data_IF_250975646815
#
_entry.id   IF_250975646815
#
_cell.length_a   1.000
_cell.length_b   1.000
_cell.length_c   1.000
_cell.angle_alpha   90.00
_cell.angle_beta   90.00
_cell.angle_gamma   90.00
#
_symmetry.space_group_name_H-M   'P 1'
#
loop_
_entity.id
_entity.type
_entity.pdbx_description
1 polymer ?
#
# COMPACT_ATOMS: atom_id res chain seq x y z
N UNK A 1 35.17 -18.77 36.03
CA UNK A 1 34.55 -17.73 36.21
C UNK A 1 34.04 -16.83 34.37
N UNK A 2 35.01 -17.14 33.53
CA UNK A 2 35.17 -16.34 31.98
C UNK A 2 33.50 -16.66 31.29
N UNK A 3 33.59 -17.81 31.74
CA UNK A 3 31.67 -17.87 31.48
C UNK A 3 30.68 -17.30 31.77
N UNK A 4 30.75 -17.19 32.96
CA UNK A 4 29.44 -16.32 33.50
C UNK A 4 29.64 -14.93 33.28
N UNK A 5 30.49 -14.30 32.66
CA UNK A 5 31.11 -13.22 32.50
C UNK A 5 30.63 -12.81 31.05
N UNK A 6 31.10 -13.86 29.98
CA UNK A 6 30.47 -13.65 28.69
C UNK A 6 29.06 -14.04 28.76
N UNK A 7 28.15 -14.65 29.54
CA UNK A 7 26.78 -15.13 29.39
C UNK A 7 26.16 -13.60 30.19
N UNK A 8 26.42 -12.89 31.31
CA UNK A 8 26.17 -12.10 31.71
C UNK A 8 26.12 -10.49 30.77
N UNK A 9 27.60 -10.38 30.23
CA UNK A 9 27.70 -9.06 28.93
C UNK A 9 26.78 -9.58 27.48
N UNK A 10 26.39 -10.74 27.48
CA UNK A 10 25.59 -11.19 26.18
C UNK A 10 24.30 -10.99 26.54
N UNK A 11 23.51 -11.29 28.02
CA UNK A 11 22.63 -10.74 28.36
C UNK A 11 22.10 -9.26 28.42
N UNK A 12 23.39 -8.20 28.88
CA UNK A 12 23.39 -7.11 29.05
C UNK A 12 22.84 -6.57 27.34
N UNK A 13 23.75 -6.98 26.37
CA UNK A 13 23.51 -6.86 25.10
C UNK A 13 21.83 -7.00 24.12
N UNK A 14 21.16 -8.63 24.92
CA UNK A 14 20.17 -8.11 24.80
C UNK A 14 19.55 -7.73 25.29
N UNK A 15 19.10 -7.13 26.29
CA UNK A 15 18.43 -6.13 27.30
C UNK A 15 18.29 -4.71 26.39
N UNK A 16 19.83 -4.33 26.46
CA UNK A 16 20.01 -3.18 26.20
C UNK A 16 19.15 -3.04 24.61
N UNK A 17 19.52 -3.94 23.73
CA UNK A 17 19.00 -4.14 22.14
C UNK A 17 17.40 -3.63 22.12
N UNK A 18 16.90 -4.33 23.53
CA UNK A 18 15.37 -4.61 23.39
C UNK A 18 14.94 -3.30 23.98
N UNK A 19 15.78 -2.73 24.86
CA UNK A 19 15.51 -1.66 25.35
C UNK A 19 15.17 -0.19 24.31
N UNK A 20 16.15 -0.41 23.69
CA UNK A 20 16.17 0.58 22.13
C UNK A 20 14.87 0.40 21.24
N UNK A 21 14.99 -1.10 21.03
CA UNK A 21 14.05 -1.07 19.98
C UNK A 21 12.42 -1.15 20.58
N UNK A 22 12.39 -1.05 22.20
CA UNK A 22 10.71 -0.42 22.66
C UNK A 22 11.24 0.90 22.24
N UNK A 23 12.20 1.53 22.62
CA UNK A 23 12.52 3.74 23.11
C UNK A 23 11.65 3.42 21.07
N UNK A 24 12.53 3.13 20.19
CA UNK A 24 12.04 2.88 18.98
C UNK A 24 10.32 2.82 18.48
N UNK A 25 10.64 1.90 18.82
CA UNK A 25 8.30 1.63 18.37
C UNK A 25 7.40 2.83 19.43
N UNK A 26 7.87 3.02 20.49
CA UNK A 26 7.03 4.33 21.29
C UNK A 26 7.32 5.69 20.50
N UNK A 27 8.58 6.02 20.30
CA UNK A 27 8.94 7.15 19.07
C UNK A 27 8.45 6.91 17.99
N UNK A 28 8.28 5.89 16.83
CA UNK A 28 7.40 6.26 15.98
C UNK A 28 5.76 5.72 15.95
N UNK A 29 5.46 4.95 17.15
CA UNK A 29 4.22 5.20 17.31
C UNK A 29 3.27 6.41 18.04
N UNK A 30 4.35 7.20 18.48
CA UNK A 30 3.64 8.62 18.96
C UNK A 30 4.01 9.45 17.54
N UNK A 31 4.56 9.34 17.10
CA UNK A 31 4.78 10.29 15.61
C UNK A 31 5.60 11.12 15.92
N UNK A 32 6.54 11.05 16.79
CA UNK A 32 8.25 12.08 17.09
C UNK A 32 8.72 12.44 15.78
N UNK A 33 8.88 11.50 14.72
CA UNK A 33 9.69 12.09 13.33
C UNK A 33 8.74 11.87 12.61
N UNK A 34 8.56 12.34 11.25
CA UNK A 34 8.63 12.28 10.14
C UNK A 34 9.37 10.99 9.51
N UNK A 35 9.32 9.88 9.94
CA UNK A 35 10.12 8.70 9.11
C UNK A 35 10.04 8.57 7.82
N UNK A 36 9.02 8.71 6.70
CA UNK A 36 9.03 8.71 5.91
C UNK A 36 8.67 9.56 4.94
N UNK A 37 9.29 10.97 5.39
CA UNK A 37 10.17 12.29 5.07
C UNK A 37 10.73 12.39 3.28
N UNK A 38 11.93 10.99 3.32
CA UNK A 38 12.53 11.45 2.12
C UNK A 38 11.88 10.60 1.19
N UNK A 39 10.82 9.95 1.65
CA UNK A 39 9.94 8.94 0.63
C UNK A 39 9.45 9.97 0.02
N UNK A 40 8.77 11.43 -0.25
CA UNK A 40 8.31 12.48 -1.02
C UNK A 40 8.83 12.27 -2.05
N UNK A 41 9.99 12.59 -1.96
CA UNK A 41 10.76 12.84 -3.20
C UNK A 41 11.95 11.61 -4.24
N UNK A 42 12.11 10.07 -2.92
CA UNK A 42 12.14 8.93 -3.56
C UNK A 42 11.97 8.05 -4.34
N UNK A 43 10.56 8.08 -4.00
CA UNK A 43 9.35 7.93 -4.68
C UNK A 43 8.60 8.55 -5.90
N UNK A 44 8.61 9.96 -5.70
CA UNK A 44 8.25 10.78 -6.30
C UNK A 44 8.73 12.07 -6.91
N UNK A 45 10.29 11.83 -7.73
CA UNK A 45 10.95 12.50 -8.03
C UNK A 45 10.23 13.78 -8.49
N UNK A 46 10.82 15.07 -8.83
CA UNK A 46 10.77 16.23 -9.12
C UNK A 46 9.22 16.59 -9.34
N UNK A 47 8.62 16.10 -8.18
CA UNK A 47 7.36 16.80 -7.69
C UNK A 47 7.26 18.43 -6.76
N UNK A 48 6.44 19.21 -7.43
CA UNK A 48 6.49 20.53 -6.94
C UNK A 48 6.19 20.23 -5.00
N UNK A 49 6.73 20.70 -3.99
CA UNK A 49 5.93 20.52 -3.42
C UNK A 49 6.06 21.86 -2.36
N UNK A 50 6.88 22.85 -2.43
CA UNK A 50 7.07 24.10 -2.18
C UNK A 50 5.67 24.91 -2.37
N UNK A 51 4.98 25.49 -1.72
CA UNK A 51 3.76 26.30 -2.16
C UNK A 51 3.79 27.08 -3.17
N UNK A 52 2.71 27.27 -4.33
CA UNK A 52 2.94 27.73 -5.42
C UNK A 52 1.60 28.85 -5.85
N UNK A 53 0.83 29.20 -4.41
CA UNK A 53 -0.58 29.85 -4.69
C UNK A 53 -1.66 29.02 -5.04
N UNK A 54 -1.53 27.87 -5.82
CA UNK A 54 -2.40 26.68 -6.09
C UNK A 54 -3.04 25.93 -4.71
N UNK A 55 -4.44 25.17 -3.99
CA UNK A 55 -4.27 24.81 -3.22
C UNK A 55 -4.36 23.52 -3.16
N UNK A 56 -3.44 22.87 -2.16
CA UNK A 56 -2.66 21.29 -2.31
C UNK A 56 -3.81 19.74 -2.23
N UNK A 57 -3.54 19.48 -3.27
CA UNK A 57 -4.04 18.13 -3.39
C UNK A 57 -3.34 17.27 -2.58
N UNK A 58 -3.19 16.40 -1.22
CA UNK A 58 -2.90 15.65 -0.91
C UNK A 58 -2.93 14.62 -1.27
N UNK A 59 -2.47 13.42 -1.49
CA UNK A 59 -2.40 11.78 -2.60
C UNK A 59 -1.74 11.03 -1.62
N UNK A 60 -2.33 9.95 -0.28
CA UNK A 60 -1.56 9.07 0.46
C UNK A 60 -2.06 7.37 0.13
N UNK A 61 -1.04 6.60 -0.53
CA UNK A 61 -1.31 5.60 -0.72
C UNK A 61 -0.20 4.62 -0.91
N UNK A 62 -0.38 3.34 -1.22
CA UNK A 62 0.69 2.57 -1.58
C UNK A 62 1.83 2.24 -2.57
N UNK A 63 2.04 1.22 -3.23
CA UNK A 63 2.30 0.95 -4.53
C UNK A 63 2.15 0.90 -5.96
N UNK A 64 0.73 1.24 -5.67
CA UNK A 64 -0.61 1.62 -6.95
C UNK A 64 -0.43 3.11 -7.32
N UNK A 65 0.44 4.19 -5.86
CA UNK A 65 0.15 5.04 -5.85
C UNK A 65 1.63 5.90 -6.02
N UNK A 66 2.51 5.35 -5.69
CA UNK A 66 4.07 5.93 -5.22
C UNK A 66 4.76 5.71 -6.92
N UNK A 67 5.48 6.77 -7.20
CA UNK A 67 6.54 7.01 -8.43
C UNK A 67 4.97 8.00 -9.25
N UNK A 68 6.27 8.37 -10.30
CA UNK A 68 6.07 9.55 -11.87
C UNK A 68 4.92 9.27 -12.44
N UNK A 69 5.02 7.90 -12.41
CA UNK A 69 4.36 7.38 -13.45
C UNK A 69 2.80 6.42 -13.18
N UNK A 70 2.39 7.18 -12.09
CA UNK A 70 1.47 6.43 -11.25
C UNK A 70 0.43 7.14 -11.66
N UNK A 71 -1.13 6.93 -11.32
CA UNK A 71 -2.28 7.57 -11.54
C UNK A 71 -2.08 9.20 -11.00
N UNK A 72 -1.17 9.16 -9.72
CA UNK A 72 -1.35 10.24 -8.19
C UNK A 72 -0.45 11.66 -9.27
N UNK A 73 0.80 10.63 -10.26
CA UNK A 73 1.88 11.40 -10.57
C UNK A 73 1.36 12.07 -12.00
N UNK A 74 0.48 11.27 -12.75
CA UNK A 74 -0.10 11.86 -13.96
C UNK A 74 -0.90 12.76 -13.61
N UNK A 75 -1.63 13.01 -12.22
CA UNK A 75 -2.49 13.92 -11.83
C UNK A 75 -1.74 15.38 -11.89
N UNK A 76 -0.32 15.52 -11.47
CA UNK A 76 0.08 16.38 -11.74
C UNK A 76 0.37 17.30 -13.02
N UNK A 77 0.44 16.65 -13.69
CA UNK A 77 0.09 16.86 -14.72
C UNK A 77 -1.29 17.45 -15.86
N UNK A 78 -2.12 17.19 -14.81
CA UNK A 78 -3.60 17.25 -15.47
C UNK A 78 -4.22 18.28 -14.96
N UNK A 79 -4.26 18.45 -13.49
CA UNK A 79 -4.50 18.95 -12.45
C UNK A 79 -4.11 19.83 -12.12
N UNK A 80 -4.01 21.28 -13.25
CA UNK A 80 -3.06 22.62 -13.53
C UNK A 80 -3.40 23.41 -12.28
N UNK A 81 -4.80 23.09 -12.02
CA UNK A 81 -5.35 24.48 -10.97
C UNK A 81 -4.92 23.76 -9.50
N UNK A 82 -4.83 22.79 -9.51
CA UNK A 82 -4.26 22.26 -8.15
C UNK A 82 -2.75 21.45 -8.11
N UNK A 83 -2.12 22.09 -6.87
CA UNK A 83 -0.66 21.37 -6.64
C UNK A 83 -1.01 20.39 -5.90
N UNK A 84 -0.58 19.45 -6.76
CA UNK A 84 -0.40 17.61 -6.39
C UNK A 84 0.26 17.43 -5.62
N UNK A 85 0.43 17.06 -4.55
CA UNK A 85 1.49 16.70 -3.41
C UNK A 85 1.12 15.04 -3.47
N UNK A 86 1.76 14.02 -4.42
CA UNK A 86 2.00 12.80 -3.98
C UNK A 86 3.12 12.48 -2.99
N UNK A 87 2.51 11.56 -1.73
CA UNK A 87 2.93 11.01 -0.47
C UNK A 87 3.00 9.33 -0.13
N UNK A 88 2.46 9.28 -1.76
CA UNK A 88 2.34 7.67 -1.31
C UNK A 88 3.58 6.66 -0.75
N UNK A 89 4.11 5.86 -0.62
CA UNK A 89 5.00 4.99 -0.13
C UNK A 89 5.21 3.64 -0.36
N UNK A 90 5.73 2.99 -1.43
CA UNK A 90 5.43 1.70 -1.64
C UNK A 90 5.47 0.58 -0.56
N UNK A 91 4.41 -0.10 -0.29
CA UNK A 91 4.53 -1.10 0.91
C UNK A 91 3.85 -0.52 2.20
N UNK A 92 3.10 0.19 2.07
CA UNK A 92 2.78 0.86 3.04
C UNK A 92 0.95 0.90 3.05
N UNK A 93 0.37 0.77 4.21
CA UNK A 93 -1.16 0.62 4.30
C UNK A 93 -1.60 2.03 5.39
N UNK A 94 -2.44 1.99 5.51
CA UNK A 94 -3.26 2.51 6.61
C UNK A 94 -2.59 2.67 8.09
N UNK A 95 -2.41 1.90 8.80
CA UNK A 95 -1.03 2.42 9.53
C UNK A 95 -0.30 3.39 9.21
N UNK A 96 0.82 2.99 8.29
CA UNK A 96 2.12 3.62 7.66
C UNK A 96 1.27 5.02 7.44
N UNK A 97 -0.27 5.49 6.81
CA UNK A 97 -0.30 6.25 6.24
C UNK A 97 -0.93 7.01 7.60
N UNK A 98 -1.36 6.79 9.22
CA UNK A 98 -2.09 7.33 9.85
C UNK A 98 -0.08 7.87 10.14
N UNK A 99 0.56 7.20 10.33
CA UNK A 99 1.69 7.71 11.15
C UNK A 99 1.81 8.87 10.51
N UNK A 100 2.25 9.04 9.28
CA UNK A 100 2.98 10.15 7.78
C UNK A 100 1.73 11.33 7.94
N UNK A 101 0.51 11.10 8.74
CA UNK A 101 -1.22 12.15 8.77
C UNK A 101 -0.14 13.30 9.22
N UNK A 102 0.15 13.78 10.61
CA UNK A 102 0.16 14.83 11.49
C UNK A 102 1.54 15.14 10.32
N UNK A 103 2.59 14.90 9.92
CA UNK A 103 3.72 15.76 9.50
C UNK A 103 3.37 16.37 7.80
N UNK A 104 2.21 15.31 7.27
CA UNK A 104 1.73 15.69 6.04
C UNK A 104 0.48 16.98 6.30
N UNK A 105 -0.06 16.87 6.91
CA UNK A 105 -1.35 17.88 6.96
C UNK A 105 -0.55 18.92 7.27
N UNK A 106 0.23 19.22 8.48
CA UNK A 106 1.17 20.43 9.20
C UNK A 106 1.75 21.01 7.96
N UNK A 107 2.41 20.09 7.16
CA UNK A 107 3.07 20.59 5.94
C UNK A 107 2.55 21.02 4.93
N UNK A 108 1.34 20.88 4.38
CA UNK A 108 0.93 20.71 3.15
C UNK A 108 -0.33 21.61 3.28
N UNK A 109 -1.01 21.72 4.39
CA UNK A 109 -2.53 22.26 4.75
C UNK A 109 -3.70 22.07 3.17
N UNK A 110 -4.05 20.70 3.19
CA UNK A 110 -4.83 20.26 1.69
C UNK A 110 -5.91 20.74 1.75
N UNK A 111 -6.58 21.02 1.01
CA UNK A 111 -7.82 21.34 0.41
C UNK A 111 -8.43 20.23 -0.03
N UNK A 112 -8.25 19.32 -0.54
CA UNK A 112 -8.21 18.03 -1.26
C UNK A 112 -7.17 16.92 -0.54
N UNK A 113 -7.87 16.02 0.12
CA UNK A 113 -7.37 14.67 0.67
C UNK A 113 -7.70 13.23 -0.17
N UNK A 114 -6.87 12.73 -0.79
CA UNK A 114 -6.93 11.19 -0.84
C UNK A 114 -6.17 10.35 -0.36
N UNK A 115 -6.78 9.04 0.11
CA UNK A 115 -6.22 8.30 0.34
C UNK A 115 -6.81 6.47 -0.51
N UNK A 116 -5.92 6.23 -1.07
CA UNK A 116 -5.67 5.16 -2.00
C UNK A 116 -5.93 3.84 -0.96
N UNK A 117 -6.89 3.15 -0.85
CA UNK A 117 -6.78 1.62 -0.33
C UNK A 117 -6.67 0.39 -1.33
N UNK A 118 -6.11 -0.34 -1.24
CA UNK A 118 -5.94 -1.62 -2.24
C UNK A 118 -6.69 -3.13 -1.57
N UNK A 119 -8.09 -3.37 -2.07
CA UNK A 119 -8.32 -4.48 -1.23
C UNK A 119 -7.78 -5.40 -1.64
N UNK A 120 -6.73 -5.82 -2.09
CA UNK A 120 -6.03 -7.30 -2.00
C UNK A 120 -5.14 -7.66 -0.62
N UNK A 121 -4.78 -6.20 -0.51
CA UNK A 121 -3.18 -6.81 0.46
C UNK A 121 -3.59 -5.59 1.87
N UNK A 122 -3.86 -4.37 1.97
CA UNK A 122 -4.65 -3.81 3.18
C UNK A 122 -5.02 -4.23 4.43
N UNK A 123 -5.89 -5.17 4.04
CA UNK A 123 -6.13 -6.11 5.46
C UNK A 123 -4.72 -7.27 5.76
N UNK A 124 -4.39 -7.60 5.06
CA UNK A 124 -2.63 -8.25 5.31
C UNK A 124 -1.51 -7.11 5.90
N UNK A 125 -1.43 -6.12 5.48
CA UNK A 125 -0.68 -5.26 6.33
C UNK A 125 -1.91 -4.55 7.96
N UNK A 126 -2.55 -5.13 8.67
CA UNK A 126 -3.24 -4.92 9.17
C UNK A 126 -2.82 -5.96 10.52
N UNK A 127 -2.57 -7.14 9.73
CA UNK A 127 -1.84 -8.22 10.73
C UNK A 127 -2.15 -9.58 9.67
N UNK A 128 -0.47 -9.71 9.46
CA UNK A 128 0.80 -11.14 8.77
C UNK A 128 -0.03 -12.38 9.52
N UNK A 129 -0.20 -13.24 8.76
CA UNK A 129 -0.28 -14.63 9.34
C UNK A 129 0.66 -15.17 9.80
N UNK A 130 0.74 -15.96 11.28
CA UNK A 130 1.50 -16.34 11.42
C UNK A 130 1.07 -17.88 11.51
N UNK A 131 1.85 -18.25 10.39
CA UNK A 131 1.43 -20.00 10.09
C UNK A 131 2.79 -20.70 9.91
N UNK A 132 3.23 -21.21 10.72
CA UNK A 132 4.67 -22.61 10.41
C UNK A 132 4.80 -23.50 9.94
N UNK A 133 3.38 -23.73 9.20
CA UNK A 133 2.81 -25.17 8.78
C UNK A 133 3.16 -24.53 7.28
N UNK A 134 3.02 -23.11 6.65
CA UNK A 134 2.25 -22.75 5.31
C UNK A 134 3.90 -21.43 4.91
N UNK A 135 4.24 -21.12 5.68
CA UNK A 135 5.96 -20.26 5.53
C UNK A 135 6.95 -20.50 6.11
N UNK A 136 7.65 -20.11 6.05
CA UNK A 136 9.50 -20.67 6.50
C UNK A 136 9.46 -19.94 8.01
N UNK A 137 10.15 -20.41 8.78
CA UNK A 137 9.88 -20.31 10.34
C UNK A 137 11.00 -19.15 10.27
N UNK A 138 11.18 -18.30 9.27
CA UNK A 138 12.27 -16.59 9.49
C UNK A 138 11.08 -15.82 9.10
N UNK A 139 10.31 -16.18 8.13
CA UNK A 139 9.14 -15.43 7.76
C UNK A 139 7.73 -15.49 8.68
N UNK A 140 7.59 -16.02 9.57
CA UNK A 140 6.59 -16.06 10.38
C UNK A 140 7.24 -15.50 12.05
N UNK A 141 8.37 -15.43 12.38
CA UNK A 141 9.31 -14.93 13.17
C UNK A 141 9.12 -13.12 12.99
N UNK A 142 9.42 -12.88 11.80
CA UNK A 142 9.54 -11.67 11.22
C UNK A 142 7.75 -10.99 11.33
N UNK A 143 6.81 -11.61 11.26
CA UNK A 143 5.10 -11.32 11.22
C UNK A 143 5.06 -11.22 12.40
N UNK A 144 5.41 -12.51 13.30
CA UNK A 144 5.11 -12.54 14.61
C UNK A 144 5.42 -10.83 15.13
N UNK A 145 6.96 -10.50 14.68
CA UNK A 145 7.23 -9.58 15.43
C UNK A 145 7.01 -8.17 15.17
N UNK A 146 6.65 -8.09 13.93
CA UNK A 146 5.83 -7.01 12.89
C UNK A 146 4.67 -6.63 13.24
N UNK A 147 3.77 -7.63 13.86
CA UNK A 147 2.50 -7.41 14.71
C UNK A 147 2.25 -7.25 15.80
N UNK A 148 3.33 -7.09 16.43
CA UNK A 148 3.64 -6.70 17.44
C UNK A 148 4.47 -5.19 17.91
N UNK A 149 5.08 -5.47 16.91
CA UNK A 149 6.33 -4.11 16.55
C UNK A 149 5.91 -3.25 15.68
N UNK A 150 5.40 -2.08 15.19
CA UNK A 150 5.45 -1.87 14.38
C UNK A 150 6.57 -1.39 13.54
N UNK A 151 7.52 -0.92 14.11
CA UNK A 151 8.74 -0.52 13.81
C UNK A 151 9.54 -1.39 13.25
N UNK A 152 9.47 -2.85 13.51
CA UNK A 152 10.28 -4.05 12.89
C UNK A 152 9.56 -4.12 11.07
N UNK A 153 8.51 -3.08 11.17
CA UNK A 153 8.21 -3.00 9.77
C UNK A 153 8.74 -2.28 8.81
N UNK A 154 8.93 -1.03 9.70
CA UNK A 154 9.95 -0.39 9.12
C UNK A 154 11.27 -0.26 8.88
N UNK A 155 11.92 -1.12 9.99
CA UNK A 155 12.96 -1.20 9.76
C UNK A 155 13.47 -2.25 9.02
N UNK A 156 12.59 -3.19 8.41
CA UNK A 156 12.75 -3.95 7.19
C UNK A 156 12.47 -3.33 6.05
N UNK A 157 11.71 -2.54 5.73
CA UNK A 157 11.60 -1.26 4.61
C UNK A 157 12.87 -0.50 4.70
N UNK A 158 13.55 -0.12 5.35
CA UNK A 158 14.76 0.66 5.75
C UNK A 158 15.78 -0.31 4.98
N UNK A 159 15.91 -1.53 5.81
CA UNK A 159 17.42 -2.61 5.76
C UNK A 159 17.05 -3.00 4.09
N UNK A 160 15.61 -3.13 3.57
CA UNK A 160 15.67 -3.79 1.72
C UNK A 160 16.31 -2.19 1.36
N UNK A 161 15.82 -1.23 1.40
CA UNK A 161 16.76 0.27 0.79
C UNK A 161 17.43 0.03 0.54
N UNK A 162 18.33 -0.05 1.61
CA UNK A 162 20.13 0.10 1.77
C UNK A 162 20.72 -1.31 0.86
N UNK A 163 20.30 -2.09 1.25
CA UNK A 163 20.34 -3.47 0.56
C UNK A 163 20.03 -2.89 -1.11
N UNK A 164 19.12 -2.77 -1.26
CA UNK A 164 18.80 -2.27 -3.10
C UNK A 164 20.03 -1.39 -3.55
N UNK A 165 20.06 0.06 -2.78
CA UNK A 165 20.82 0.96 -3.37
C UNK A 165 22.39 0.11 -3.56
N UNK A 166 23.30 -0.83 -2.48
CA UNK A 166 24.43 -1.63 -2.25
C UNK A 166 24.60 -2.60 -3.20
N UNK A 167 23.30 -2.88 -3.92
CA UNK A 167 23.42 -4.17 -5.17
C UNK A 167 23.59 -3.15 -6.43
N UNK A 168 22.53 -1.89 -6.44
CA UNK A 168 22.23 -1.28 -7.75
C UNK A 168 24.05 -0.31 -7.91
N UNK A 169 24.93 -0.22 -7.08
CA UNK A 169 25.70 0.21 -7.35
C UNK A 169 26.83 -0.35 -7.75
N UNK A 170 27.03 -1.29 -6.88
CA UNK A 170 27.63 -2.88 -7.71
C UNK A 170 27.45 -3.20 -9.15
N UNK A 171 26.33 -2.82 -9.41
CA UNK A 171 25.82 -3.60 -10.65
C UNK A 171 25.75 -2.24 -11.89
N UNK A 172 26.10 -1.11 -11.26
CA UNK A 172 26.19 0.11 -12.18
C UNK A 172 27.92 0.05 -12.38
N UNK A 173 28.64 0.07 -10.98
CA UNK A 173 30.02 -0.50 -11.58
C UNK A 173 30.45 -1.70 -12.21
N UNK A 174 30.01 -2.58 -12.61
CA UNK A 174 30.07 -3.78 -13.71
C UNK A 174 29.02 -3.18 -15.02
N UNK A 175 28.46 -2.40 -15.06
CA UNK A 175 27.42 -2.28 -16.60
C UNK A 175 27.20 -0.44 -16.65
N UNK A 176 28.04 0.32 -17.62
CA UNK A 176 27.43 1.83 -17.48
C UNK A 176 26.41 1.83 -18.29
N UNK A 177 25.16 1.20 -18.19
CA UNK A 177 23.72 0.84 -18.66
C UNK A 177 22.90 0.30 -18.11
N UNK A 178 21.80 0.84 -17.74
CA UNK A 178 20.64 0.90 -17.55
C UNK A 178 20.21 1.14 -15.62
N UNK A 179 20.37 2.70 -15.25
CA UNK A 179 19.79 3.20 -14.64
C UNK A 179 18.25 3.19 -14.92
N UNK A 180 17.24 2.77 -14.46
CA UNK A 180 16.17 2.59 -14.58
C UNK A 180 15.22 1.80 -13.50
N UNK A 181 14.86 1.98 -12.53
CA UNK A 181 13.56 1.99 -11.91
C UNK A 181 13.79 0.37 -10.95
N UNK A 182 14.06 0.04 -10.04
CA UNK A 182 14.22 -1.11 -9.43
C UNK A 182 12.82 -1.34 -8.97
N UNK A 183 11.34 -1.53 -9.84
CA UNK A 183 10.48 -2.33 -9.63
C UNK A 183 10.74 -3.38 -10.96
N UNK A 184 11.10 -4.48 -10.53
CA UNK A 184 10.86 -5.57 -12.02
C UNK A 184 9.85 -5.57 -12.65
N UNK A 185 9.70 -4.55 -13.38
CA UNK A 185 8.38 -4.26 -14.13
C UNK A 185 8.40 -5.24 -15.11
N UNK A 186 7.48 -6.61 -14.38
CA UNK A 186 6.71 -8.05 -15.15
C UNK A 186 6.50 -6.97 -16.66
N UNK A 187 7.45 -7.60 -17.88
CA UNK A 187 7.14 -6.78 -19.29
C UNK A 187 5.53 -7.53 -19.34
N UNK A 188 4.66 -6.35 -19.62
CA UNK A 188 3.38 -5.75 -19.39
C UNK A 188 2.81 -6.56 -21.12
N UNK A 189 3.44 -6.64 -21.95
CA UNK A 189 2.94 -8.27 -22.90
C UNK A 189 3.32 -9.27 -22.63
N UNK A 190 3.54 -9.90 -21.42
CA UNK A 190 3.73 -11.86 -20.98
C UNK A 190 2.78 -12.15 -20.74
N UNK A 191 1.65 -13.12 -21.47
CA UNK A 191 0.66 -13.95 -20.78
C UNK A 191 1.18 -13.89 -19.07
N UNK A 192 0.08 -14.26 -18.46
CA UNK A 192 0.36 -15.31 -16.93
C UNK A 192 0.88 -16.21 -17.04
N UNK A 193 2.24 -16.44 -16.14
CA UNK A 193 2.79 -17.63 -15.86
C UNK A 193 2.81 -17.61 -14.33
N UNK A 194 2.96 -18.94 -14.10
CA UNK A 194 3.34 -18.93 -12.30
C UNK A 194 4.68 -18.69 -11.57
N UNK A 195 5.28 -18.60 -12.95
CA UNK A 195 7.13 -18.35 -12.38
C UNK A 195 7.40 -17.09 -12.55
N UNK A 196 6.55 -16.70 -13.21
CA UNK A 196 6.77 -14.83 -13.19
C UNK A 196 6.31 -13.99 -12.40
N UNK A 197 4.87 -14.99 -12.12
CA UNK A 197 4.04 -13.73 -10.73
C UNK A 197 5.45 -13.27 -10.02
N UNK A 198 5.11 -12.07 -9.01
CA UNK A 198 5.04 -11.65 -8.04
C UNK A 198 5.33 -12.54 -7.19
N UNK A 199 6.36 -12.94 -6.60
CA UNK A 199 7.45 -13.37 -5.60
C UNK A 199 6.52 -13.05 -4.29
N UNK A 200 5.76 -11.94 -3.65
CA UNK A 200 5.84 -11.89 -2.69
C UNK A 200 4.17 -11.80 -2.52
N UNK A 201 3.39 -11.97 -3.69
CA UNK A 201 1.86 -12.50 -3.70
C UNK A 201 1.70 -13.93 -3.75
N UNK A 202 2.86 -14.68 -3.87
CA UNK A 202 3.31 -16.14 -4.19
C UNK A 202 2.98 -16.66 -2.36
N UNK A 203 3.94 -15.66 -1.88
CA UNK A 203 4.09 -15.84 -0.62
C UNK A 203 2.90 -15.37 0.52
N UNK A 204 1.96 -14.17 0.17
CA UNK A 204 0.74 -14.27 0.72
C UNK A 204 -0.21 -15.24 0.58
N UNK A 205 -0.30 -15.94 -0.87
CA UNK A 205 -1.27 -16.50 -1.60
C UNK A 205 -1.11 -17.98 -0.56
N UNK A 206 -0.30 -18.17 -0.34
CA UNK A 206 0.53 -19.28 0.16
C UNK A 206 0.42 -19.48 1.59
N UNK A 207 0.90 -18.66 2.58
CA UNK A 207 0.38 -18.15 3.78
C UNK A 207 -0.89 -18.40 4.52
N UNK A 208 -1.76 -17.67 3.36
CA UNK A 208 -3.31 -17.39 3.77
C UNK A 208 -4.25 -17.82 2.07
N UNK A 209 -4.17 -18.90 1.96
CA UNK A 209 -5.04 -19.47 0.76
C UNK A 209 -6.09 -18.08 0.45
N UNK A 210 -7.51 -18.40 1.42
CA UNK A 210 -8.50 -17.41 1.54
C UNK A 210 -8.40 -15.97 1.22
N UNK A 211 -6.84 -15.56 1.83
CA UNK A 211 -6.64 -14.17 1.57
C UNK A 211 -7.66 -13.38 0.82
N UNK A 212 -7.55 -13.52 -0.28
CA UNK A 212 -7.82 -12.37 -1.37
C UNK A 212 -9.78 -12.21 -1.32
N UNK A 213 -10.26 -13.80 -1.19
CA UNK A 213 -11.81 -13.77 -1.22
C UNK A 213 -12.03 -13.49 0.40
N UNK A 214 -11.62 -13.60 1.19
CA UNK A 214 -11.71 -12.68 2.53
C UNK A 214 -11.89 -11.47 3.24
N UNK A 215 -10.40 -10.85 2.30
CA UNK A 215 -10.42 -9.54 2.08
C UNK A 215 -11.78 -8.73 1.71
N UNK A 216 -11.72 -9.37 0.37
CA UNK A 216 -13.00 -8.40 -0.65
C UNK A 216 -14.44 -8.61 -0.09
N UNK A 217 -14.56 -10.00 0.61
CA UNK A 217 -16.21 -10.11 1.31
C UNK A 217 -16.13 -9.93 2.93
N UNK A 218 -15.18 -9.19 3.10
CA UNK A 218 -14.90 -9.14 4.85
C UNK A 218 -15.10 -10.45 5.77
N UNK A 219 -14.89 -11.56 5.42
CA UNK A 219 -15.08 -13.19 6.35
C UNK A 219 -13.81 -13.53 6.87
N UNK A 220 -13.92 -14.27 7.65
CA UNK A 220 -13.24 -15.52 8.29
C UNK A 220 -12.25 -14.34 8.92
N UNK A 221 -11.00 -14.45 9.18
CA UNK A 221 -9.93 -13.86 10.19
C UNK A 221 -10.06 -12.06 9.78
N UNK A 222 -10.56 -11.77 8.42
CA UNK A 222 -9.98 -10.77 7.88
C UNK A 222 -11.52 -9.57 8.36
N UNK A 223 -12.56 -10.26 8.75
CA UNK A 223 -13.29 -9.64 9.73
C UNK A 223 -13.06 -8.35 10.77
N UNK A 224 -11.77 -9.28 11.10
CA UNK A 224 -11.65 -8.30 12.30
C UNK A 224 -10.36 -7.34 11.89
N UNK A 225 -9.73 -7.53 10.96
CA UNK A 225 -8.85 -6.71 10.44
C UNK A 225 -9.45 -5.59 9.66
N UNK A 226 -10.49 -5.79 8.73
CA UNK A 226 -11.34 -5.03 8.52
C UNK A 226 -11.83 -3.79 9.61
N UNK A 227 -12.43 -3.94 10.61
CA UNK A 227 -12.96 -3.37 12.11
C UNK A 227 -11.66 -2.48 12.33
N UNK A 228 -10.60 -3.15 12.76
CA UNK A 228 -9.50 -2.44 12.63
C UNK A 228 -8.95 -1.27 11.47
N UNK A 229 -8.96 -1.48 10.29
CA UNK A 229 -8.70 -0.72 9.23
C UNK A 229 -9.62 0.08 9.39
N UNK A 230 -10.74 -0.14 9.33
CA UNK A 230 -12.21 1.04 9.30
C UNK A 230 -11.93 2.19 10.45
N UNK A 231 -11.39 1.88 11.53
CA UNK A 231 -10.56 2.78 12.81
C UNK A 231 -9.70 3.76 12.58
N UNK A 232 -8.92 2.72 12.31
CA UNK A 232 -7.62 3.78 11.69
C UNK A 232 -7.41 4.79 10.57
N UNK A 233 -8.71 4.51 9.33
CA UNK A 233 -9.50 5.04 8.39
C UNK A 233 -9.87 6.38 8.53
N UNK A 234 -10.59 6.00 9.77
CA UNK A 234 -11.26 7.25 10.80
C UNK A 234 -10.40 7.91 11.30
N UNK A 235 -9.88 7.52 12.19
CA UNK A 235 -8.45 8.27 12.58
C UNK A 235 -7.62 9.29 11.56
N UNK A 236 -7.62 8.86 10.20
CA UNK A 236 -6.78 9.29 9.10
C UNK A 236 -7.22 10.70 8.99
N UNK A 237 -8.70 10.36 8.76
CA UNK A 237 -9.39 11.08 8.19
C UNK A 237 -10.06 12.44 8.78
N UNK A 238 -9.51 12.06 10.33
CA UNK A 238 -10.01 12.97 11.42
C UNK A 238 -9.29 14.17 11.21
N UNK A 239 -7.95 14.41 10.45
CA UNK A 239 -6.86 14.77 10.15
C UNK A 239 -7.53 16.03 9.15
N UNK A 240 -8.45 15.38 8.06
CA UNK A 240 -8.93 15.98 6.78
C UNK A 240 -9.82 17.43 7.46
N UNK A 241 -10.64 16.77 8.44
CA UNK A 241 -12.13 17.52 9.20
C UNK A 241 -11.57 18.64 10.01
N UNK A 242 -10.33 18.64 10.33
CA UNK A 242 -9.58 19.65 11.24
C UNK A 242 -9.04 20.75 10.49
N UNK A 243 -8.69 20.14 9.19
CA UNK A 243 -8.39 21.21 8.19
C UNK A 243 -9.05 22.05 7.53
N UNK A 244 -10.46 21.17 7.26
CA UNK A 244 -11.62 21.60 6.88
C UNK A 244 -11.30 21.27 5.24
N UNK A 245 -10.81 20.34 4.76
CA UNK A 245 -11.18 19.52 3.66
C UNK A 245 -11.60 18.53 3.22
N UNK A 246 -11.91 18.16 1.88
CA UNK A 246 -12.58 17.32 1.41
C UNK A 246 -11.77 15.54 1.23
N UNK A 247 -12.25 15.06 1.55
CA UNK A 247 -11.69 13.86 1.53
C UNK A 247 -12.20 12.75 0.44
N UNK A 248 -11.09 12.13 -0.38
CA UNK A 248 -11.17 10.96 -1.25
C UNK A 248 -11.12 9.71 -0.52
N UNK A 249 -11.92 8.60 -0.39
CA UNK A 249 -11.68 6.95 -0.71
C UNK A 249 -11.45 6.81 -2.00
N UNK A 250 -10.35 6.42 -2.20
CA UNK A 250 -10.19 5.36 -3.88
C UNK A 250 -10.05 4.54 -3.31
N UNK A 251 -10.67 3.55 -3.83
CA UNK A 251 -10.36 2.01 -3.78
C UNK A 251 -10.54 1.04 -4.83
N UNK A 252 -9.24 0.53 -5.13
CA UNK A 252 -8.62 0.19 -6.16
C UNK A 252 -9.02 -1.35 -6.59
N UNK A 253 -9.59 -2.18 -6.97
CA UNK A 253 -10.57 -3.55 -6.85
C UNK A 253 -9.10 -4.36 -7.27
N UNK A 254 -9.04 -5.37 -6.94
CA UNK A 254 -8.16 -6.56 -7.22
C UNK A 254 -8.32 -7.21 -8.66
N UNK A 255 -7.36 -7.61 -9.06
CA UNK A 255 -7.37 -8.25 -10.81
C UNK A 255 -9.07 -9.09 -11.11
N UNK A 256 -8.31 -10.12 -9.69
CA UNK A 256 -9.63 -10.76 -10.20
C UNK A 256 -11.42 -10.47 -10.03
N UNK A 257 -11.53 -9.20 -9.53
CA UNK A 257 -12.59 -8.34 -9.33
C UNK A 257 -12.98 -8.25 -10.87
N UNK A 258 -12.03 -7.54 -11.48
CA UNK A 258 -12.20 -6.81 -12.99
C UNK A 258 -12.04 -7.85 -14.47
N UNK A 259 -11.18 -9.06 -14.19
CA UNK A 259 -10.86 -9.87 -14.63
C UNK A 259 -11.21 -11.52 -14.09
N UNK A 260 -12.07 -12.51 -14.82
CA UNK A 260 -12.77 -13.94 -14.37
C UNK A 260 -11.50 -14.88 -14.48
N UNK A 261 -10.57 -14.61 -15.70
CA UNK A 261 -9.40 -15.70 -15.93
C UNK A 261 -8.98 -15.57 -14.79
N UNK A 262 -8.46 -14.59 -13.65
CA UNK A 262 -7.51 -14.39 -12.59
C UNK A 262 -8.08 -15.08 -11.54
N UNK A 263 -9.39 -15.41 -11.50
CA UNK A 263 -9.77 -16.44 -10.61
C UNK A 263 -9.08 -18.15 -10.28
N UNK A 264 -8.88 -18.53 -11.99
CA UNK A 264 -7.93 -19.67 -12.62
C UNK A 264 -6.86 -19.64 -12.15
N UNK A 265 -6.25 -17.96 -12.50
CA UNK A 265 -4.83 -18.02 -12.21
C UNK A 265 -4.12 -17.69 -10.82
N UNK A 266 -5.35 -16.83 -10.25
CA UNK A 266 -4.70 -16.58 -8.36
C UNK A 266 -4.91 -18.32 -7.76
N UNK A 267 -5.85 -19.54 -8.72
CA UNK A 267 -5.67 -20.73 -7.88
C UNK A 267 -4.42 -21.25 -8.33
N UNK A 268 -3.89 -21.12 -9.65
CA UNK A 268 -2.49 -21.84 -9.79
C UNK A 268 -1.40 -21.40 -8.76
N UNK A 269 -1.95 -20.29 -8.20
CA UNK A 269 -0.63 -19.82 -7.25
C UNK A 269 -1.04 -20.18 -5.82
N UNK A 270 -2.10 -20.79 -5.58
CA UNK A 270 -2.64 -21.28 -4.39
C UNK A 270 -3.45 -20.78 -3.83
N UNK A 271 -4.37 -19.42 -4.12
CA UNK A 271 -5.08 -19.19 -3.82
C UNK A 271 -6.57 -20.31 -3.59
N UNK A 272 -7.63 -20.27 -2.83
CA UNK A 272 -8.45 -20.71 -2.87
C UNK A 272 -10.31 -19.81 -2.83
N UNK A 273 -10.83 -19.90 -3.69
CA UNK A 273 -12.14 -19.14 -3.67
C UNK A 273 -13.66 -20.17 -3.89
N UNK A 274 -14.42 -19.67 -2.77
CA UNK A 274 -15.70 -20.72 -2.21
C UNK A 274 -17.01 -20.14 -2.84
N UNK A 275 -16.53 -18.62 -2.66
CA UNK A 275 -17.66 -17.41 -3.60
C UNK A 275 -17.24 -16.62 -4.31
N UNK A 276 -16.59 -17.23 -5.77
CA UNK A 276 -15.84 -15.96 -6.52
C UNK A 276 -16.96 -15.20 -7.02
N UNK A 277 -18.19 -15.32 -7.28
CA UNK A 277 -19.29 -14.68 -7.74
C UNK A 277 -19.32 -13.29 -7.05
N UNK A 278 -19.48 -13.46 -5.68
CA UNK A 278 -19.72 -12.79 -4.67
C UNK A 278 -18.62 -11.57 -4.51
N UNK A 279 -17.42 -11.74 -4.89
CA UNK A 279 -16.07 -10.98 -4.93
C UNK A 279 -16.50 -10.24 -6.18
N UNK A 280 -16.64 -10.51 -6.93
CA UNK A 280 -17.07 -9.91 -8.57
C UNK A 280 -18.48 -9.03 -8.63
N UNK A 281 -19.15 -8.64 -7.33
CA UNK A 281 -20.20 -7.48 -7.49
C UNK A 281 -19.84 -6.12 -7.53
N UNK A 282 -20.83 -5.54 -7.83
CA UNK A 282 -20.47 -3.66 -8.05
C UNK A 282 -20.16 -3.44 -6.38
N UNK A 283 -21.31 -3.88 -5.52
CA UNK A 283 -21.30 -3.76 -4.14
C UNK A 283 -21.06 -4.98 -3.66
N UNK A 284 -19.63 -5.02 -3.59
CA UNK A 284 -18.86 -6.24 -2.36
C UNK A 284 -18.78 -6.03 -0.68
N UNK A 285 -18.53 -6.55 -0.23
CA UNK A 285 -18.76 -6.01 1.42
C UNK A 285 -17.76 -5.39 1.95
N UNK A 286 -16.32 -5.16 1.30
CA UNK A 286 -15.63 -4.10 2.00
C UNK A 286 -16.37 -2.70 1.42
N UNK A 287 -16.69 -2.85 0.00
CA UNK A 287 -17.20 -1.39 0.19
C UNK A 287 -18.17 -0.67 0.67
N UNK A 288 -19.29 -1.97 0.80
CA UNK A 288 -20.69 -1.80 1.23
C UNK A 288 -19.99 -0.79 2.96
N UNK A 289 -19.40 -2.11 3.55
CA UNK A 289 -18.89 -1.57 4.65
C UNK A 289 -17.95 -0.02 4.38
N UNK A 290 -17.23 0.10 4.10
CA UNK A 290 -16.75 1.17 3.88
C UNK A 290 -17.73 2.73 3.71
N UNK A 291 -18.74 2.41 2.53
CA UNK A 291 -19.87 3.06 2.77
C UNK A 291 -20.86 3.28 3.90
N UNK A 292 -21.38 2.61 4.84
CA UNK A 292 -21.70 2.53 5.70
C UNK A 292 -21.18 2.76 7.10
N UNK A 293 -19.72 2.84 7.08
CA UNK A 293 -18.98 3.74 7.62
C UNK A 293 -18.93 5.18 8.06
N UNK A 294 -18.86 5.92 6.96
CA UNK A 294 -18.69 6.86 6.61
C UNK A 294 -20.04 7.84 6.34
N UNK A 295 -21.25 7.34 5.88
CA UNK A 295 -22.16 7.65 5.52
C UNK A 295 -22.90 8.95 6.32
N UNK A 296 -22.47 9.50 7.47
CA UNK A 296 -22.30 10.61 8.15
C UNK A 296 -21.30 11.52 7.98
N UNK A 297 -20.59 11.22 7.24
CA UNK A 297 -19.25 11.90 7.41
C UNK A 297 -19.09 12.58 6.17
N UNK A 298 -20.10 13.94 5.67
CA UNK A 298 -20.20 14.95 4.75
C UNK A 298 -19.24 15.24 3.48
N UNK A 299 -18.08 15.56 4.41
CA UNK A 299 -16.50 15.82 3.59
C UNK A 299 -15.78 14.34 3.17
N UNK A 300 -15.98 13.49 3.41
CA UNK A 300 -16.06 12.56 2.27
C UNK A 300 -16.33 11.43 1.76
N UNK A 301 -16.14 11.75 0.61
CA UNK A 301 -16.62 10.97 -0.89
C UNK A 301 -15.40 9.30 -1.08
N UNK A 302 -16.21 8.40 -1.01
CA UNK A 302 -15.89 6.82 -1.87
C UNK A 302 -16.37 6.66 -2.79
N UNK A 303 -15.01 6.18 -3.91
CA UNK A 303 -14.94 6.47 -5.15
C UNK A 303 -14.45 4.76 -5.81
N UNK A 304 -15.00 4.01 -6.58
CA UNK A 304 -14.55 3.19 -7.03
C UNK A 304 -14.64 2.84 -8.72
N UNK A 305 -13.34 2.72 -8.77
CA UNK A 305 -13.08 2.46 -10.34
C UNK A 305 -13.61 1.18 -11.10
N UNK A 306 -14.15 0.13 -10.06
CA UNK A 306 -14.13 -1.09 -10.91
C UNK A 306 -14.97 -1.44 -12.22
N UNK A 307 -16.18 -0.63 -12.32
CA UNK A 307 -16.83 -0.65 -13.28
C UNK A 307 -15.96 0.12 -14.79
N UNK A 308 -15.50 1.15 -14.39
CA UNK A 308 -14.50 1.54 -15.18
C UNK A 308 -13.22 0.67 -15.80
N UNK A 309 -12.45 0.07 -14.90
CA UNK A 309 -11.49 -0.37 -15.00
C UNK A 309 -11.83 -2.13 -15.91
N UNK A 310 -13.22 -2.39 -15.51
CA UNK A 310 -13.54 -3.70 -16.24
C UNK A 310 -13.90 -3.20 -17.62
N UNK A 311 -14.41 -2.12 -17.99
CA UNK A 311 -14.97 -1.80 -19.23
C UNK A 311 -13.72 -1.61 -20.09
N UNK A 312 -12.86 -0.73 -19.62
CA UNK A 312 -11.64 -0.87 -20.34
C UNK A 312 -10.30 -1.90 -20.18
N UNK A 313 -10.28 -2.80 -19.33
CA UNK A 313 -10.24 -4.07 -19.52
C UNK A 313 -10.33 -5.37 -20.67
N UNK A 314 -11.87 -5.02 -21.07
CA UNK A 314 -12.31 -5.56 -22.05
C UNK A 314 -11.92 -5.66 -23.48
N UNK A 315 -11.12 -3.76 -23.49
CA UNK A 315 -10.88 -3.41 -24.89
C UNK A 315 -9.09 -3.40 -24.65
N UNK A 316 -8.53 -3.26 -23.97
CA UNK A 316 -7.16 -3.49 -23.14
C UNK A 316 -7.15 -3.58 -21.59
N UNK A 317 -6.03 -4.58 -21.60
CA UNK A 317 -5.37 -4.72 -20.67
C UNK A 317 -4.88 -3.91 -19.91
N UNK A 318 -5.69 -3.54 -18.15
CA UNK A 318 -5.28 -2.17 -17.38
C UNK A 318 -4.07 -2.65 -16.47
N UNK A 319 -4.00 -4.32 -16.42
CA UNK A 319 -3.57 -4.61 -15.29
C UNK A 319 -2.14 -5.36 -15.46
N UNK A 320 -0.67 -5.40 -14.98
CA UNK A 320 -0.08 -6.52 -15.64
C UNK A 320 -0.50 -7.82 -15.30
N UNK A 321 0.30 -8.65 -16.69
CA UNK A 321 0.09 -9.79 -16.88
C UNK A 321 0.68 -10.99 -15.35
N UNK A 322 1.35 -10.28 -14.74
CA UNK A 322 2.54 -11.10 -14.02
C UNK A 322 2.62 -10.11 -12.19
N UNK A 323 1.58 -9.55 -11.76
CA UNK A 323 1.64 -8.68 -10.85
C UNK A 323 0.42 -7.84 -10.67
N UNK A 324 0.11 -7.65 -9.56
CA UNK A 324 -1.04 -7.45 -8.85
C UNK A 324 -1.74 -5.78 -9.41
N UNK A 325 -0.49 -5.04 -9.72
CA UNK A 325 -0.54 -3.36 -10.02
C UNK A 325 -1.02 -2.91 -11.50
N UNK A 326 -1.53 -1.92 -11.32
CA UNK A 326 -2.44 -1.59 -12.71
C UNK A 326 -1.15 -1.49 -13.57
N UNK A 327 -0.81 -1.64 -15.05
CA UNK A 327 -0.38 -1.38 -15.67
C UNK A 327 -0.33 0.03 -16.43
N UNK A 328 0.46 0.67 -17.23
CA UNK A 328 0.68 1.91 -17.63
C UNK A 328 -0.54 2.60 -18.28
N UNK A 329 -1.16 1.56 -19.12
CA UNK A 329 -2.52 2.08 -19.48
C UNK A 329 -3.82 2.21 -18.38
N UNK A 330 -3.32 1.24 -17.22
CA UNK A 330 -4.29 1.64 -16.34
C UNK A 330 -4.19 2.56 -15.36
N UNK A 331 -3.00 2.88 -15.18
CA UNK A 331 -2.62 4.28 -14.83
C UNK A 331 -3.12 5.49 -15.06
N UNK A 332 -3.16 5.57 -16.32
CA UNK A 332 -3.21 6.83 -17.21
C UNK A 332 -5.21 6.58 -17.05
N UNK A 333 -5.81 5.65 -17.68
CA UNK A 333 -7.43 5.47 -17.31
C UNK A 333 -7.75 6.01 -15.76
N UNK A 334 -7.30 5.11 -14.79
CA UNK A 334 -7.22 6.30 -13.81
C UNK A 334 -7.02 7.29 -13.48
N UNK A 335 -6.20 7.98 -13.57
CA UNK A 335 -5.94 9.29 -13.79
C UNK A 335 -7.13 10.11 -14.27
N UNK A 336 -7.27 10.11 -15.59
CA UNK A 336 -8.54 10.60 -16.08
C UNK A 336 -9.90 10.69 -15.83
N UNK A 337 -9.77 9.44 -15.24
CA UNK A 337 -11.41 9.32 -14.48
C UNK A 337 -11.37 9.95 -13.46
N UNK A 338 -10.32 9.55 -12.28
CA UNK A 338 -10.48 10.30 -11.41
C UNK A 338 -10.30 11.86 -10.89
N UNK A 339 -9.80 12.47 -12.32
CA UNK A 339 -9.50 13.77 -12.92
C UNK A 339 -10.50 14.32 -12.89
N UNK A 340 -12.14 13.42 -13.34
CA UNK A 340 -13.23 14.09 -13.81
C UNK A 340 -14.08 13.82 -12.44
N UNK A 341 -13.67 12.91 -11.46
CA UNK A 341 -14.53 12.64 -10.22
C UNK A 341 -14.00 13.91 -9.40
N UNK A 342 -13.10 14.26 -9.31
CA UNK A 342 -12.76 15.39 -8.05
C UNK A 342 -13.17 16.66 -9.05
N UNK A 343 -12.79 17.28 -10.25
CA UNK A 343 -13.71 18.27 -10.51
C UNK A 343 -15.36 18.16 -10.67
N UNK A 344 -15.97 17.17 -10.48
CA UNK A 344 -17.50 17.56 -10.51
C UNK A 344 -18.13 17.50 -9.15
N UNK A 345 -17.04 17.29 -8.16
CA UNK A 345 -17.68 17.74 -6.56
C UNK A 345 -16.96 19.00 -6.27
#
# INVERSE_FOLDING_TARGET
MLMRKTLLLALLVLLSLGLALLVLEWVYRAQLVDTYRPELHTFNPGQVIAPDGKPALLVIGDSFTAGRTSYAGILQDTLQEWRVINAAVSGTGVLQALYMAPHRFAQFHPAIFLYQAYVGNDLFDIRYPTNWRTTSPGRNIYWFLANHLRVVGYLNYRLRQVGERLTSNQRQALSPRVATAATATADPTTAFAVEHYDARVKIYVRAEPSLLEDSILVQGSRRHDYAIFLEKLAQLLAYCQQEVCRAYILVIPHICQVDEAYLTYMGQLGARFTTPAAMRLSEYPFLVGLRARFTSWSHVHIVNPLAMLREMHRQQAVYYANDEHLNPGGQQALAAWLAQQLRLQ
#
